data_IF_143673486705
#
_entry.id   IF_143673486705
#
_cell.length_a   1.000
_cell.length_b   1.000
_cell.length_c   1.000
_cell.angle_alpha   90.00
_cell.angle_beta   90.00
_cell.angle_gamma   90.00
#
_symmetry.space_group_name_H-M   'P 1'
#
loop_
_entity.id
_entity.type
_entity.pdbx_description
1 polymer ?
#
# COMPACT_ATOMS: atom_id res chain seq x y z
N UNK A 1 -8.47 -0.98 17.73
CA UNK A 1 -8.98 0.48 18.15
C UNK A 1 -9.63 1.69 17.53
N UNK A 2 -10.84 1.78 17.92
CA UNK A 2 -12.16 2.93 17.08
C UNK A 2 -11.57 3.93 16.85
N UNK A 3 -11.02 4.59 15.90
CA UNK A 3 -10.37 5.60 15.20
C UNK A 3 -11.43 7.17 15.97
N UNK A 4 -12.58 7.01 15.76
CA UNK A 4 -13.71 8.27 15.90
C UNK A 4 -13.86 8.64 17.36
N UNK A 5 -13.78 7.03 18.22
CA UNK A 5 -14.36 7.70 19.95
C UNK A 5 -12.88 7.88 20.91
N UNK A 6 -11.78 7.99 20.24
CA UNK A 6 -10.77 8.37 21.26
C UNK A 6 -10.70 10.09 21.48
N UNK A 7 -11.71 10.67 20.77
CA UNK A 7 -11.84 12.25 21.27
C UNK A 7 -12.49 12.58 22.49
N UNK A 8 -13.89 11.59 22.32
CA UNK A 8 -14.67 12.16 23.87
C UNK A 8 -14.10 11.61 25.12
N UNK A 9 -12.74 10.42 25.07
CA UNK A 9 -12.33 9.68 26.25
C UNK A 9 -11.30 10.37 27.01
N UNK A 10 -11.31 10.27 27.98
CA UNK A 10 -9.85 10.86 28.95
C UNK A 10 -8.70 10.22 28.66
N UNK A 11 -8.30 9.35 27.45
CA UNK A 11 -7.31 8.62 27.23
C UNK A 11 -6.79 9.36 25.88
N UNK A 12 -6.75 10.70 25.43
CA UNK A 12 -5.85 11.64 25.04
C UNK A 12 -4.63 11.59 25.80
N UNK A 13 -4.05 11.92 27.18
CA UNK A 13 -3.22 11.85 27.10
C UNK A 13 -2.58 9.92 26.86
N UNK A 14 -2.90 9.21 26.45
CA UNK A 14 -2.12 7.92 26.19
C UNK A 14 -1.92 8.25 25.23
N UNK A 15 -2.48 8.82 23.95
CA UNK A 15 -1.84 8.96 22.46
C UNK A 15 -0.88 10.09 22.73
N UNK A 16 -0.76 11.18 23.45
CA UNK A 16 0.60 11.91 23.31
C UNK A 16 1.71 10.97 23.60
N UNK A 17 1.31 10.02 24.79
CA UNK A 17 2.48 9.20 25.10
C UNK A 17 2.89 7.77 24.21
N UNK A 18 2.04 7.88 23.63
CA UNK A 18 2.53 6.38 22.20
C UNK A 18 2.97 7.20 21.48
N UNK A 19 2.59 8.62 20.57
CA UNK A 19 3.01 9.20 19.59
C UNK A 19 4.69 9.37 20.07
N UNK A 20 5.01 9.82 21.21
CA UNK A 20 6.14 10.10 22.05
C UNK A 20 7.07 8.94 22.00
N UNK A 21 6.57 7.94 22.12
CA UNK A 21 7.34 6.73 22.37
C UNK A 21 7.69 6.42 21.17
N UNK A 22 6.80 6.37 20.07
CA UNK A 22 6.92 6.05 18.61
C UNK A 22 8.04 7.14 18.06
N UNK A 23 7.71 7.94 18.17
CA UNK A 23 8.81 8.92 17.61
C UNK A 23 10.54 9.18 18.34
N UNK A 24 10.33 8.38 19.68
CA UNK A 24 11.76 8.17 20.27
C UNK A 24 12.43 6.85 19.95
N UNK A 25 11.70 5.80 18.88
CA UNK A 25 12.04 4.85 18.23
C UNK A 25 12.23 5.39 16.40
N UNK A 26 12.22 6.18 16.52
CA UNK A 26 11.68 6.46 14.49
C UNK A 26 10.86 6.04 13.81
N UNK A 27 9.62 5.78 15.04
CA UNK A 27 8.53 5.37 14.26
C UNK A 27 7.60 6.16 13.80
N UNK A 28 6.91 6.53 13.22
CA UNK A 28 6.14 7.54 12.78
C UNK A 28 4.66 7.05 13.01
N UNK A 29 3.79 7.74 14.02
CA UNK A 29 2.75 6.91 14.35
C UNK A 29 1.57 7.28 13.24
N UNK A 30 0.60 6.30 13.16
CA UNK A 30 -0.42 6.82 12.31
C UNK A 30 -2.03 6.08 13.08
N UNK A 31 -3.16 7.12 12.10
CA UNK A 31 -4.53 7.07 12.89
C UNK A 31 -5.22 6.01 11.80
N UNK A 32 -6.29 5.56 11.75
CA UNK A 32 -7.43 5.19 11.30
C UNK A 32 -8.73 6.32 11.16
N UNK A 33 -9.25 6.47 10.32
CA UNK A 33 -10.32 7.34 10.12
C UNK A 33 -11.53 6.49 9.03
N UNK A 34 -12.79 6.65 9.55
CA UNK A 34 -13.59 6.28 7.96
C UNK A 34 -14.73 8.24 8.01
N UNK A 35 -15.21 7.61 7.49
CA UNK A 35 -16.44 9.23 6.98
C UNK A 35 -17.42 9.72 7.87
N UNK A 36 -18.16 7.98 8.29
CA UNK A 36 -19.25 8.55 8.78
C UNK A 36 -19.50 8.89 9.89
N UNK A 37 -20.29 10.47 10.42
CA UNK A 37 -20.35 11.28 11.09
C UNK A 37 -21.70 12.04 11.31
N UNK A 38 -22.35 11.38 12.24
CA UNK A 38 -23.81 11.99 12.79
C UNK A 38 -23.56 13.77 12.93
N UNK A 39 -25.17 14.20 12.70
CA UNK A 39 -24.79 15.63 13.29
C UNK A 39 -24.75 15.59 14.48
N UNK A 40 -25.00 15.32 15.47
CA UNK A 40 -24.58 14.90 16.69
C UNK A 40 -23.39 15.31 17.53
N UNK A 41 -22.80 14.31 16.24
CA UNK A 41 -21.63 14.18 16.44
C UNK A 41 -20.27 15.63 15.96
N UNK A 42 -21.17 16.21 14.78
CA UNK A 42 -20.65 17.06 14.32
C UNK A 42 -20.66 18.27 15.01
N UNK A 43 -22.07 18.33 15.53
CA UNK A 43 -22.03 19.76 16.94
C UNK A 43 -21.13 19.40 18.01
N UNK A 44 -20.67 18.22 17.77
CA UNK A 44 -19.69 18.24 19.19
C UNK A 44 -18.50 18.70 19.08
N UNK A 45 -17.78 18.61 17.87
CA UNK A 45 -16.87 19.68 17.35
C UNK A 45 -16.75 21.02 17.19
N UNK A 46 -18.10 21.36 16.93
CA UNK A 46 -18.79 22.81 16.14
C UNK A 46 -19.62 22.95 16.73
N UNK A 47 -19.62 23.21 17.92
CA UNK A 47 -20.84 23.60 19.30
C UNK A 47 -21.50 24.95 18.95
N UNK A 48 -20.42 26.31 18.52
CA UNK A 48 -21.43 27.36 17.89
C UNK A 48 -22.04 27.20 16.67
N UNK A 49 -22.09 26.06 16.06
CA UNK A 49 -22.42 25.77 14.50
C UNK A 49 -24.05 25.91 14.09
N UNK A 50 -24.99 26.82 13.23
CA UNK A 50 -26.22 26.60 13.19
C UNK A 50 -27.01 25.68 12.68
N UNK A 51 -27.82 24.36 13.22
CA UNK A 51 -28.63 23.51 12.68
C UNK A 51 -28.63 23.19 11.27
N UNK A 52 -28.68 24.11 10.06
CA UNK A 52 -28.66 24.08 8.50
C UNK A 52 -27.24 24.53 7.97
N UNK A 53 -26.08 24.63 8.81
CA UNK A 53 -24.95 25.06 8.41
C UNK A 53 -24.11 24.12 8.78
N UNK A 54 -24.36 22.56 9.35
CA UNK A 54 -23.95 21.44 10.25
C UNK A 54 -23.77 20.65 8.72
N UNK A 55 -21.77 20.73 8.54
CA UNK A 55 -21.59 20.36 6.84
C UNK A 55 -21.20 18.28 6.89
N UNK A 56 -22.80 17.89 7.48
CA UNK A 56 -23.07 16.96 6.92
C UNK A 56 -24.19 16.55 5.38
N UNK A 57 -23.27 15.92 4.83
CA UNK A 57 -24.65 15.29 3.64
C UNK A 57 -26.31 15.12 4.29
N UNK A 58 -26.91 15.99 3.37
CA UNK A 58 -28.18 15.05 3.61
C UNK A 58 -28.91 13.88 3.25
N UNK A 59 -29.71 13.21 4.17
CA UNK A 59 -30.11 11.75 3.27
C UNK A 59 -31.27 12.08 2.91
N UNK A 60 -31.72 12.40 1.59
CA UNK A 60 -33.22 12.19 0.57
C UNK A 60 -34.36 10.67 1.65
N UNK A 61 -35.23 10.78 1.61
CA UNK A 61 -36.37 10.37 1.98
C UNK A 61 -36.15 9.20 1.01
N UNK A 62 -36.34 7.61 1.65
CA UNK A 62 -36.56 6.75 0.98
C UNK A 62 -37.15 5.64 2.36
N UNK A 63 -37.92 4.47 0.58
CA UNK A 63 -38.64 3.73 1.63
C UNK A 63 -38.30 2.55 1.94
N UNK A 64 -38.30 2.46 3.38
CA UNK A 64 -37.81 1.20 4.90
C UNK A 64 -37.57 2.17 5.92
N UNK A 65 -36.96 1.73 7.17
CA UNK A 65 -36.46 1.92 8.00
C UNK A 65 -35.31 1.81 8.13
N UNK A 66 -34.14 1.33 7.39
CA UNK A 66 -33.21 1.44 7.15
C UNK A 66 -32.39 3.06 7.56
N UNK A 67 -31.36 3.13 8.71
CA UNK A 67 -30.61 4.09 8.50
C UNK A 67 -29.43 3.83 7.74
N UNK A 68 -29.42 4.79 7.00
CA UNK A 68 -28.19 5.18 6.16
C UNK A 68 -26.91 5.74 6.68
N UNK A 69 -25.78 5.70 6.20
CA UNK A 69 -24.84 6.56 6.90
C UNK A 69 -24.94 7.67 6.28
N UNK A 70 -24.69 9.06 6.99
CA UNK A 70 -23.90 10.35 7.04
C UNK A 70 -22.78 10.30 7.28
N UNK A 71 -22.21 11.07 6.12
CA UNK A 71 -20.76 11.51 5.92
C UNK A 71 -19.88 13.41 6.15
N UNK A 72 -18.85 13.79 6.43
CA UNK A 72 -18.79 15.15 5.97
C UNK A 72 -19.00 15.12 4.63
N UNK A 73 -19.50 16.50 4.52
CA UNK A 73 -19.98 17.35 3.45
C UNK A 73 -18.89 17.70 2.80
N UNK A 74 -17.63 17.59 1.96
CA UNK A 74 -16.19 18.61 1.51
C UNK A 74 -16.48 19.13 0.20
N UNK A 75 -18.47 19.24 0.22
CA UNK A 75 -18.13 20.05 -0.71
C UNK A 75 -19.52 21.46 0.00
N UNK A 76 -19.33 21.57 1.19
CA UNK A 76 -19.62 22.15 2.26
C UNK A 76 -18.84 23.33 2.46
N UNK A 77 -19.04 24.85 2.70
CA UNK A 77 -17.96 25.65 2.99
C UNK A 77 -16.98 25.33 4.16
N UNK A 78 -17.74 25.00 4.98
CA UNK A 78 -17.66 24.53 6.49
C UNK A 78 -16.99 23.08 6.59
N UNK A 79 -16.99 22.50 5.21
CA UNK A 79 -16.53 20.73 5.12
C UNK A 79 -14.82 20.78 5.96
N UNK A 80 -14.29 21.66 5.94
CA UNK A 80 -13.02 21.70 6.20
C UNK A 80 -12.90 21.96 7.66
N UNK A 81 -13.77 22.73 8.03
CA UNK A 81 -13.79 23.41 9.75
C UNK A 81 -13.88 22.03 10.74
N UNK A 82 -14.95 21.81 9.73
CA UNK A 82 -15.12 20.60 10.79
C UNK A 82 -14.12 19.44 11.33
N UNK A 83 -13.46 18.88 9.78
CA UNK A 83 -12.57 18.22 9.72
C UNK A 83 -11.10 18.65 10.29
N UNK A 84 -11.12 19.91 10.56
CA UNK A 84 -9.74 20.61 11.53
C UNK A 84 -10.40 20.10 12.80
N UNK A 85 -11.11 20.48 13.53
CA UNK A 85 -11.79 20.43 14.60
C UNK A 85 -11.76 18.90 15.40
N UNK A 86 -12.58 18.02 14.19
CA UNK A 86 -11.93 16.73 14.69
C UNK A 86 -10.89 16.29 14.88
N UNK A 87 -9.72 16.93 13.87
CA UNK A 87 -8.27 16.09 13.82
C UNK A 87 -7.40 16.97 14.80
N UNK A 88 -8.17 17.96 15.38
CA UNK A 88 -6.75 18.49 16.22
C UNK A 88 -5.59 18.37 16.71
N UNK A 89 -6.38 17.35 18.01
CA UNK A 89 -6.24 16.36 19.06
C UNK A 89 -4.81 14.92 18.49
N UNK A 90 -5.09 14.90 17.57
CA UNK A 90 -4.62 13.92 16.27
C UNK A 90 -3.09 14.37 15.88
N UNK A 91 -3.05 15.85 15.35
CA UNK A 91 -2.87 16.56 14.79
C UNK A 91 -1.55 17.31 15.94
N UNK A 92 -2.43 17.43 16.98
CA UNK A 92 -1.58 18.29 18.26
C UNK A 92 -0.77 16.90 18.87
N UNK A 93 -0.69 15.61 18.74
CA UNK A 93 0.01 14.79 19.19
C UNK A 93 0.49 14.10 18.34
N UNK A 94 1.18 14.59 17.41
CA UNK A 94 2.07 14.19 15.97
C UNK A 94 1.67 13.42 15.11
N UNK A 95 0.56 12.54 14.79
CA UNK A 95 0.44 11.95 13.92
C UNK A 95 0.73 12.39 12.79
N UNK A 96 1.51 11.69 12.05
CA UNK A 96 1.71 11.96 10.54
C UNK A 96 1.33 11.47 9.45
N UNK A 97 0.19 10.54 9.99
CA UNK A 97 -0.53 10.00 8.65
C UNK A 97 -1.89 9.73 8.51
N UNK A 98 -2.92 8.94 8.13
CA UNK A 98 -3.67 7.99 8.77
C UNK A 98 -4.01 7.26 7.06
N UNK A 99 -4.96 6.17 7.73
CA UNK A 99 -5.60 5.40 6.67
C UNK A 99 -6.66 6.17 6.98
N UNK A 100 -7.11 6.72 5.38
CA UNK A 100 -8.65 7.17 5.20
C UNK A 100 -9.40 5.77 4.55
N UNK A 101 -9.90 5.25 5.37
CA UNK A 101 -10.84 4.26 5.41
C UNK A 101 -12.58 4.41 4.52
N UNK A 102 -12.32 3.54 4.14
CA UNK A 102 -14.31 3.89 3.48
C UNK A 102 -14.26 4.93 2.39
N UNK A 103 -15.20 5.80 2.23
CA UNK A 103 -15.51 6.82 1.86
C UNK A 103 -15.70 5.63 -0.23
N UNK A 104 -15.25 4.77 -0.63
CA UNK A 104 -16.07 4.03 -1.79
C UNK A 104 -17.49 3.78 -1.50
N UNK A 105 -18.22 4.14 -0.56
CA UNK A 105 -19.88 3.81 -0.75
C UNK A 105 -20.53 4.54 -0.21
N UNK A 106 -21.11 5.74 -0.92
CA UNK A 106 -22.44 6.68 -1.48
C UNK A 106 -23.60 6.15 -1.11
N UNK A 107 -24.29 6.20 -0.30
CA UNK A 107 -25.87 5.86 -0.88
C UNK A 107 -26.33 7.11 -1.78
N UNK A 108 -26.92 6.64 -2.64
CA UNK A 108 -27.71 7.37 -3.74
C UNK A 108 -28.30 8.45 -3.56
N UNK A 109 -29.36 7.94 -2.33
CA UNK A 109 -30.26 9.38 -1.46
C UNK A 109 -29.50 10.32 -0.93
N UNK A 110 -28.42 10.33 -0.66
CA UNK A 110 -27.01 11.22 -0.08
C UNK A 110 -27.20 12.48 -1.37
N UNK A 111 -27.44 13.75 -0.52
CA UNK A 111 -27.53 15.32 -1.13
C UNK A 111 -26.77 16.05 -0.79
N UNK A 112 -25.70 16.67 -1.49
CA UNK A 112 -24.49 17.09 -1.02
C UNK A 112 -24.75 18.78 -1.06
N UNK A 113 -24.15 19.58 -0.76
CA UNK A 113 -24.10 21.04 -0.70
C UNK A 113 -23.95 22.13 -1.69
N UNK A 114 -23.21 21.25 -3.03
CA UNK A 114 -22.99 21.49 -4.30
C UNK A 114 -24.22 21.32 -5.26
N UNK A 115 -25.03 20.80 -4.37
CA UNK A 115 -26.40 19.96 -4.84
C UNK A 115 -26.14 18.47 -6.10
N UNK A 116 -24.85 17.58 -5.69
CA UNK A 116 -24.63 16.47 -6.46
C UNK A 116 -25.80 15.45 -5.78
N UNK A 117 -25.76 15.08 -5.90
CA UNK A 117 -26.52 13.70 -5.44
C UNK A 117 -26.17 12.27 -5.44
N UNK A 118 -25.85 10.91 -4.22
CA UNK A 118 -25.14 10.04 -4.36
C UNK A 118 -24.87 8.93 -5.09
N UNK A 119 -25.40 8.90 -5.99
CA UNK A 119 -24.98 8.10 -7.44
C UNK A 119 -24.31 9.41 -8.28
N UNK A 120 -24.26 10.57 -8.15
CA UNK A 120 -22.83 11.41 -8.97
C UNK A 120 -21.78 11.60 -8.24
N UNK A 121 -21.90 11.49 -6.75
CA UNK A 121 -20.73 11.24 -5.80
C UNK A 121 -20.18 9.74 -5.58
N UNK A 122 -20.64 8.92 -6.19
CA UNK A 122 -20.36 7.61 -5.89
C UNK A 122 -18.82 7.60 -6.06
N UNK A 123 -18.12 7.96 -6.97
CA UNK A 123 -16.42 7.90 -6.66
C UNK A 123 -16.28 8.75 -6.62
N UNK A 124 -16.52 10.31 -6.88
CA UNK A 124 -16.30 11.48 -6.61
C UNK A 124 -16.35 11.72 -5.00
N UNK A 125 -16.75 11.62 -4.36
CA UNK A 125 -16.00 11.46 -2.97
C UNK A 125 -15.61 10.61 -2.29
N UNK A 126 -14.74 9.37 -2.85
CA UNK A 126 -13.56 9.38 -2.11
C UNK A 126 -12.49 9.90 -2.96
N UNK A 127 -12.52 10.78 -4.00
CA UNK A 127 -11.79 12.03 -4.93
C UNK A 127 -11.33 13.23 -3.38
N UNK A 128 -13.02 13.75 -3.24
CA UNK A 128 -12.61 14.76 -2.22
C UNK A 128 -12.43 14.60 -0.89
N UNK A 129 -12.87 13.00 -0.36
CA UNK A 129 -12.38 12.70 0.83
C UNK A 129 -10.75 12.56 0.99
N UNK A 130 -10.12 11.63 0.33
CA UNK A 130 -8.40 12.02 -0.05
C UNK A 130 -7.69 13.45 -0.28
N UNK A 131 -8.79 14.20 -0.69
CA UNK A 131 -8.10 15.26 -1.17
C UNK A 131 -8.20 16.58 0.21
N UNK A 132 -9.25 16.43 0.59
CA UNK A 132 -9.42 17.41 2.29
C UNK A 132 -8.96 16.69 3.28
N UNK A 133 -8.41 15.32 3.00
CA UNK A 133 -7.34 14.89 4.65
C UNK A 133 -5.88 15.53 3.90
N UNK A 134 -5.42 15.63 2.57
CA UNK A 134 -4.10 15.89 1.89
C UNK A 134 -4.16 17.48 2.52
N UNK A 135 -5.04 17.82 2.10
CA UNK A 135 -4.60 19.67 2.69
C UNK A 135 -4.65 19.81 4.02
N UNK A 136 -5.48 19.01 4.83
CA UNK A 136 -5.41 19.14 6.28
C UNK A 136 -4.00 18.96 6.32
N UNK A 137 -3.64 17.87 6.48
CA UNK A 137 -1.93 17.25 6.72
C UNK A 137 -0.67 18.26 6.24
N UNK A 138 -1.23 18.69 4.93
CA UNK A 138 -0.38 19.81 4.58
C UNK A 138 -0.21 21.28 4.97
N UNK A 139 -1.63 21.38 5.61
CA UNK A 139 -1.10 22.69 6.47
C UNK A 139 -0.35 22.64 7.81
N UNK A 140 -0.53 21.33 8.41
CA UNK A 140 0.49 20.97 9.43
C UNK A 140 2.02 20.56 9.21
N UNK A 141 2.19 19.79 8.07
CA UNK A 141 3.37 18.93 7.87
C UNK A 141 4.06 19.52 6.71
N UNK A 142 3.15 20.21 5.86
CA UNK A 142 3.90 20.56 4.74
C UNK A 142 3.51 18.74 3.68
N UNK A 143 4.71 18.40 3.58
CA UNK A 143 4.87 17.06 2.41
C UNK A 143 5.35 16.27 3.47
N UNK A 144 5.47 16.42 4.48
CA UNK A 144 6.39 15.01 5.61
C UNK A 144 4.84 14.35 6.55
N UNK A 145 3.84 13.99 5.75
CA UNK A 145 3.34 13.22 5.61
C UNK A 145 2.86 11.81 4.97
N UNK A 146 1.85 10.87 5.08
CA UNK A 146 1.44 9.82 4.22
C UNK A 146 -0.07 9.33 4.52
N UNK A 147 -1.09 9.31 3.59
CA UNK A 147 -2.00 8.93 3.31
C UNK A 147 -2.40 7.98 2.82
N UNK A 148 -3.51 7.01 3.11
CA UNK A 148 -3.35 5.37 2.73
C UNK A 148 -5.22 4.98 3.01
N UNK A 149 -5.57 5.19 1.62
CA UNK A 149 -7.05 4.89 1.10
C UNK A 149 -7.67 4.11 0.96
N UNK A 150 -8.82 3.26 0.90
CA UNK A 150 -9.36 2.37 0.33
C UNK A 150 -9.97 2.53 -0.85
N UNK A 151 -11.09 3.63 -0.69
CA UNK A 151 -11.81 4.16 -2.22
C UNK A 151 -10.63 4.93 -3.06
N UNK A 152 -10.74 4.62 -4.11
CA UNK A 152 -9.63 5.47 -5.64
C UNK A 152 -10.71 5.63 -6.17
N UNK A 153 -10.59 7.04 -7.02
CA UNK A 153 -11.26 7.22 -8.20
C UNK A 153 -10.13 8.25 -8.81
N UNK A 154 -10.09 8.37 -10.81
CA UNK A 154 -8.98 9.26 -11.22
C UNK A 154 -8.80 10.26 -10.38
N UNK A 155 -7.37 10.57 -10.72
CA UNK A 155 -7.23 12.04 -9.73
C UNK A 155 -6.72 11.48 -8.03
N UNK A 156 -7.13 10.29 -7.36
CA UNK A 156 -6.84 10.23 -5.72
C UNK A 156 -5.02 9.98 -5.95
N UNK A 157 -4.56 9.23 -7.03
CA UNK A 157 -3.40 8.98 -6.54
C UNK A 157 -2.22 10.28 -6.44
N UNK A 158 -2.66 11.38 -6.56
CA UNK A 158 -2.23 12.89 -6.16
C UNK A 158 -2.11 13.00 -4.68
N UNK A 159 -2.84 12.22 -3.87
CA UNK A 159 -2.98 12.77 -2.68
C UNK A 159 -3.04 11.81 -1.60
N UNK A 160 -3.15 10.41 -2.06
CA UNK A 160 -2.72 9.30 -1.51
C UNK A 160 -2.15 8.16 -1.92
N UNK A 161 -1.89 7.12 -1.33
CA UNK A 161 -1.61 5.45 -1.68
C UNK A 161 -2.83 4.76 -0.98
N UNK A 162 -3.02 3.74 -1.92
CA UNK A 162 -4.24 2.83 -1.96
C UNK A 162 -4.11 1.41 -1.08
N UNK A 163 -5.16 1.05 -0.75
CA UNK A 163 -4.89 -0.55 -0.45
C UNK A 163 -6.18 -1.24 -0.84
N UNK A 164 -6.00 -2.45 -0.99
CA UNK A 164 -7.15 -3.08 -1.21
C UNK A 164 -8.19 -3.18 -0.94
N UNK A 165 -8.91 -3.06 0.46
CA UNK A 165 -9.48 -3.47 1.59
C UNK A 165 -9.59 -4.50 2.13
N UNK A 166 -10.27 -5.00 2.77
CA UNK A 166 -10.61 -6.29 3.84
C UNK A 166 -10.99 -7.64 3.03
N UNK A 167 -9.61 -8.13 2.75
CA UNK A 167 -9.70 -9.71 2.18
C UNK A 167 -9.45 -10.35 3.61
N UNK A 168 -10.00 -11.27 2.96
CA UNK A 168 -10.46 -12.72 3.83
C UNK A 168 -8.80 -13.31 4.02
N UNK A 169 -8.46 -13.97 5.27
CA UNK A 169 -7.32 -14.59 5.11
C UNK A 169 -7.29 -15.56 4.95
N UNK A 170 -6.98 -15.78 3.50
CA UNK A 170 -6.90 -17.77 2.62
C UNK A 170 -6.65 -16.85 1.15
N UNK A 171 -5.65 -18.40 1.18
CA UNK A 171 -5.60 -18.02 -0.76
C UNK A 171 -6.11 -17.31 -1.88
N UNK A 172 -7.08 -17.89 -1.56
CA UNK A 172 -8.47 -16.90 -2.45
C UNK A 172 -8.55 -15.65 -2.10
N UNK A 173 -8.45 -15.20 -0.64
CA UNK A 173 -8.01 -13.51 -0.54
C UNK A 173 -6.76 -12.96 -1.04
N UNK A 174 -5.76 -13.89 -1.20
CA UNK A 174 -4.64 -13.43 -1.56
C UNK A 174 -4.60 -13.41 -3.10
N UNK A 175 -5.36 -14.16 -4.02
CA UNK A 175 -5.49 -14.20 -5.47
C UNK A 175 -6.23 -13.02 -5.90
N UNK A 176 -7.50 -12.76 -4.87
CA UNK A 176 -8.04 -11.26 -5.21
C UNK A 176 -7.05 -10.06 -4.61
N UNK A 177 -6.28 -10.47 -3.87
CA UNK A 177 -5.29 -8.57 -3.59
C UNK A 177 -4.30 -8.86 -4.62
N UNK A 178 -3.84 -10.05 -4.97
CA UNK A 178 -3.00 -9.49 -6.21
C UNK A 178 -3.41 -9.12 -7.88
N UNK A 179 -4.82 -9.67 -8.08
CA UNK A 179 -5.34 -8.85 -8.81
C UNK A 179 -5.99 -7.60 -8.84
N UNK A 180 -6.32 -7.35 -7.93
CA UNK A 180 -6.42 -5.88 -7.23
C UNK A 180 -5.24 -5.23 -7.50
N UNK A 181 -4.52 -5.17 -6.80
CA UNK A 181 -3.35 -4.80 -7.12
C UNK A 181 -2.22 -4.48 -8.62
N UNK A 182 -2.70 -5.52 -9.63
CA UNK A 182 -2.31 -5.65 -11.02
C UNK A 182 -3.14 -4.51 -11.32
N UNK A 183 -4.72 -4.46 -11.03
CA UNK A 183 -5.83 -3.54 -11.79
C UNK A 183 -5.31 -2.35 -11.03
N UNK A 184 -5.17 -1.85 -9.93
CA UNK A 184 -5.04 -0.89 -9.61
C UNK A 184 -3.63 -0.06 -10.28
N UNK A 185 -2.57 -0.89 -10.59
CA UNK A 185 -1.21 -0.53 -11.22
C UNK A 185 -1.99 -0.07 -12.40
N UNK A 186 -3.02 -0.96 -13.48
CA UNK A 186 -3.45 -0.93 -14.12
C UNK A 186 -4.09 0.49 -14.50
N UNK A 187 -4.77 0.94 -13.39
CA UNK A 187 -5.53 2.41 -13.38
C UNK A 187 -4.67 3.31 -13.17
N UNK A 188 -3.47 3.58 -13.29
CA UNK A 188 -2.82 4.50 -12.70
C UNK A 188 -2.44 4.81 -10.82
N UNK A 189 -2.67 4.05 -10.60
CA UNK A 189 -2.56 4.34 -8.78
C UNK A 189 -1.22 3.54 -8.54
N UNK A 190 0.41 4.25 -8.31
CA UNK A 190 1.48 3.76 -7.95
C UNK A 190 2.07 3.01 -6.92
N UNK A 191 1.10 3.89 -5.84
CA UNK A 191 1.13 3.31 -4.90
C UNK A 191 0.50 2.05 -3.90
N UNK A 192 0.18 1.18 -4.21
CA UNK A 192 -0.69 0.34 -3.50
C UNK A 192 -0.17 -0.46 -2.55
N UNK A 193 -0.84 -1.33 -1.31
CA UNK A 193 -0.83 -2.06 -1.01
C UNK A 193 -1.20 -2.93 -0.12
N UNK A 194 -1.22 -3.98 0.30
CA UNK A 194 -2.19 -4.80 0.90
C UNK A 194 -2.27 -5.35 2.57
N UNK A 195 -3.33 -5.82 2.75
CA UNK A 195 -2.85 -6.25 4.47
C UNK A 195 -2.46 -7.54 4.24
N UNK A 196 -1.39 -7.56 4.78
CA UNK A 196 -0.30 -9.66 4.70
C UNK A 196 -1.50 -9.94 5.62
N UNK A 197 -1.36 -11.26 4.84
CA UNK A 197 -2.62 -12.10 5.21
C UNK A 197 -3.48 -12.31 5.20
N UNK A 198 -4.14 -10.96 4.84
CA UNK A 198 -5.49 -10.87 4.71
C UNK A 198 -6.22 -10.15 6.08
N UNK A 199 -7.10 -9.74 6.02
CA UNK A 199 -7.84 -8.40 7.36
C UNK A 199 -8.66 -9.52 8.22
N UNK A 200 -9.32 -10.29 7.81
CA UNK A 200 -10.37 -11.06 8.44
C UNK A 200 -9.98 -12.32 8.63
N UNK A 201 -9.77 -12.96 9.94
CA UNK A 201 -9.99 -14.30 10.36
C UNK A 201 -8.34 -14.47 10.39
N UNK A 202 -7.65 -15.61 10.95
CA UNK A 202 -6.41 -16.15 11.50
C UNK A 202 -5.51 -16.82 10.55
N UNK A 203 -5.25 -16.81 9.97
CA UNK A 203 -3.94 -17.53 9.19
C UNK A 203 -3.02 -18.95 9.41
N UNK A 204 -3.17 -20.16 8.95
CA UNK A 204 -2.16 -20.82 8.88
C UNK A 204 -0.54 -20.52 8.37
N UNK A 205 0.22 -21.12 8.80
CA UNK A 205 1.37 -20.68 8.67
C UNK A 205 1.68 -20.79 7.21
N UNK A 206 1.22 -21.57 6.45
CA UNK A 206 1.74 -21.49 5.05
C UNK A 206 1.35 -20.17 4.56
N UNK A 207 -0.02 -19.94 4.48
CA UNK A 207 -0.85 -18.83 3.90
C UNK A 207 -0.27 -17.70 4.69
N UNK A 208 0.35 -17.78 5.81
CA UNK A 208 0.95 -16.22 6.22
C UNK A 208 2.52 -16.32 5.81
N UNK A 209 2.73 -17.14 5.53
CA UNK A 209 4.39 -16.66 4.86
C UNK A 209 4.16 -16.20 3.52
N UNK A 210 3.06 -16.94 3.19
CA UNK A 210 2.87 -16.95 0.96
C UNK A 210 2.62 -15.10 0.72
N UNK A 211 1.66 -14.91 2.12
CA UNK A 211 1.40 -13.24 1.80
C UNK A 211 2.46 -12.75 2.25
N UNK A 212 3.56 -13.00 3.36
CA UNK A 212 4.96 -12.24 3.60
C UNK A 212 5.24 -12.21 2.80
N UNK A 213 6.04 -13.33 1.71
CA UNK A 213 6.59 -13.26 0.46
C UNK A 213 6.07 -12.16 -0.39
N UNK A 214 5.02 -12.59 -0.93
CA UNK A 214 4.63 -11.83 -1.92
C UNK A 214 4.67 -10.09 -1.40
N UNK A 215 4.13 -9.80 -0.29
CA UNK A 215 4.10 -8.01 0.58
C UNK A 215 5.64 -7.30 0.46
N UNK A 216 6.63 -8.16 0.57
CA UNK A 216 7.86 -8.00 0.05
C UNK A 216 7.88 -7.05 -1.27
N UNK A 217 7.46 -7.53 -2.03
CA UNK A 217 7.89 -6.86 -3.73
C UNK A 217 6.09 -6.24 -3.93
N UNK A 218 5.55 -5.62 -3.08
CA UNK A 218 4.69 -4.69 -3.10
C UNK A 218 4.73 -3.15 -2.78
N UNK A 219 4.58 -2.37 -3.61
CA UNK A 219 5.01 -1.04 -3.25
C UNK A 219 4.69 -0.14 -1.50
N UNK A 220 3.74 -1.26 -1.20
CA UNK A 220 3.74 -0.68 0.57
C UNK A 220 3.20 -2.57 1.13
N UNK A 221 3.95 -2.71 2.21
CA UNK A 221 3.66 -4.05 2.91
C UNK A 221 2.85 -3.22 4.42
N UNK A 222 2.24 -3.83 5.03
CA UNK A 222 1.16 -3.81 6.13
C UNK A 222 0.60 -4.63 6.95
N UNK A 223 1.56 -4.98 7.89
CA UNK A 223 0.34 -6.03 8.85
C UNK A 223 -0.82 -5.83 9.72
N UNK A 224 -1.65 -6.28 9.27
CA UNK A 224 -3.44 -5.56 10.22
C UNK A 224 -4.26 -6.38 9.42
N UNK A 225 -5.39 -7.02 10.59
CA UNK A 225 -5.95 -7.72 10.70
C UNK A 225 -7.24 -7.29 11.81
N UNK A 226 -8.30 -8.56 12.06
CA UNK A 226 -9.21 -8.58 13.12
C UNK A 226 -8.46 -9.85 14.23
N UNK A 227 -7.18 -10.62 13.78
CA UNK A 227 -6.60 -11.40 14.50
C UNK A 227 -5.31 -11.02 14.77
N UNK A 228 -4.33 -11.58 15.38
CA UNK A 228 -2.80 -11.39 15.37
C UNK A 228 -2.47 -11.45 14.80
N UNK A 229 -1.02 -10.56 14.37
CA UNK A 229 -0.71 -10.71 12.56
C UNK A 229 1.25 -11.15 13.11
N UNK A 230 1.09 -11.00 14.32
CA UNK A 230 2.78 -10.78 14.52
C UNK A 230 3.05 -12.70 14.78
N UNK A 231 4.91 -12.22 14.48
CA UNK A 231 5.57 -13.85 13.68
C UNK A 231 5.62 -14.52 15.04
N UNK A 232 5.56 -14.51 15.78
CA UNK A 232 5.75 -14.84 17.20
C UNK A 232 4.54 -15.71 17.49
N UNK A 233 3.32 -15.71 17.23
CA UNK A 233 2.06 -16.50 16.95
C UNK A 233 2.01 -18.00 16.18
N UNK A 234 3.07 -17.73 15.62
CA UNK A 234 3.59 -18.99 14.84
C UNK A 234 4.97 -19.93 15.23
N UNK A 235 5.34 -21.01 14.16
CA UNK A 235 6.36 -21.74 14.61
C UNK A 235 7.31 -20.63 14.60
N UNK A 236 8.74 -21.39 15.42
CA UNK A 236 9.87 -20.92 15.18
C UNK A 236 10.75 -20.69 14.00
N UNK A 237 10.22 -21.31 13.40
CA UNK A 237 10.87 -22.45 11.61
C UNK A 237 10.00 -20.56 10.70
N UNK A 238 8.88 -21.07 10.91
CA UNK A 238 7.86 -19.58 10.35
C UNK A 238 8.80 -17.82 10.89
N UNK A 239 8.79 -17.93 12.22
CA UNK A 239 9.55 -16.76 12.65
C UNK A 239 11.28 -16.43 12.01
N UNK A 240 11.18 -17.68 11.63
CA UNK A 240 12.78 -17.72 11.30
C UNK A 240 12.69 -17.04 9.36
N UNK A 241 11.75 -17.31 8.60
CA UNK A 241 11.65 -17.23 7.29
C UNK A 241 10.97 -15.72 7.39
N UNK A 242 9.77 -15.23 8.13
CA UNK A 242 9.88 -14.01 8.63
C UNK A 242 10.48 -13.15 8.71
N UNK A 243 11.64 -13.05 9.41
CA UNK A 243 12.99 -12.26 9.18
C UNK A 243 13.42 -11.99 8.53
N UNK A 244 13.61 -13.59 7.45
CA UNK A 244 14.41 -13.40 6.29
C UNK A 244 13.81 -12.08 5.30
N UNK A 245 12.65 -12.22 4.96
CA UNK A 245 11.81 -11.49 4.37
C UNK A 245 11.99 -10.09 5.07
N UNK A 246 11.15 -10.04 6.31
CA UNK A 246 11.58 -8.67 6.56
C UNK A 246 12.67 -7.86 6.67
N UNK A 247 14.16 -8.28 6.45
CA UNK A 247 15.31 -7.84 6.17
C UNK A 247 15.56 -7.97 4.77
N UNK A 248 15.01 -8.96 4.27
CA UNK A 248 15.02 -8.70 2.45
C UNK A 248 14.31 -7.39 2.05
N UNK A 249 13.32 -6.93 2.52
CA UNK A 249 12.59 -5.66 2.57
C UNK A 249 13.24 -4.51 2.61
N UNK A 250 14.10 -4.69 3.49
CA UNK A 250 15.35 -3.55 4.21
C UNK A 250 16.04 -3.83 2.81
N UNK A 251 16.71 -4.82 2.39
CA UNK A 251 17.22 -5.07 1.43
C UNK A 251 17.55 -4.27 0.24
N UNK A 252 16.16 -4.36 -0.50
CA UNK A 252 15.89 -3.99 -1.50
C UNK A 252 15.22 -2.52 -1.70
N UNK A 253 15.09 -2.03 -0.39
CA UNK A 253 14.73 -0.88 -0.50
C UNK A 253 15.26 0.50 -1.10
N UNK A 254 16.62 0.16 -1.62
CA UNK A 254 17.58 1.30 -2.48
C UNK A 254 16.61 1.16 -3.95
N UNK A 255 15.93 0.23 -4.52
CA UNK A 255 15.41 -0.34 -5.66
C UNK A 255 13.81 -0.13 -5.52
N UNK A 256 12.93 0.15 -4.59
CA UNK A 256 12.05 0.53 -4.37
C UNK A 256 11.94 1.96 -3.90
N UNK A 257 12.71 2.27 -3.32
CA UNK A 257 12.80 3.99 -3.38
C UNK A 257 12.92 4.72 -4.86
N UNK A 258 13.82 3.81 -5.59
CA UNK A 258 13.87 4.82 -7.45
C UNK A 258 12.95 4.53 -7.69
N UNK A 259 11.79 3.32 -7.52
CA UNK A 259 10.70 3.05 -8.43
C UNK A 259 9.73 4.04 -7.88
N UNK A 260 9.79 4.49 -6.29
CA UNK A 260 8.66 5.34 -5.62
C UNK A 260 9.05 6.85 -6.69
N UNK A 261 10.27 7.30 -6.73
CA UNK A 261 10.67 8.01 -7.32
C UNK A 261 10.13 8.48 -8.93
N UNK A 262 10.46 7.24 -9.61
CA UNK A 262 9.97 7.19 -10.87
C UNK A 262 8.10 7.31 -10.79
N UNK A 263 7.49 6.51 -10.25
CA UNK A 263 6.26 6.47 -9.89
C UNK A 263 5.60 8.17 -9.84
N UNK A 264 6.64 8.81 -8.95
CA UNK A 264 5.89 10.20 -8.40
C UNK A 264 6.55 11.07 -9.90
N UNK A 265 7.31 11.04 -10.55
CA UNK A 265 7.90 11.92 -11.85
C UNK A 265 7.03 11.57 -13.05
N UNK A 266 6.87 10.33 -13.46
CA UNK A 266 5.64 9.72 -14.40
C UNK A 266 4.58 8.73 -14.79
N UNK A 267 3.82 8.76 -13.14
CA UNK A 267 3.14 7.90 -12.97
C UNK A 267 3.19 6.37 -13.22
N UNK A 268 4.26 6.40 -13.81
CA UNK A 268 4.53 4.72 -14.04
C UNK A 268 4.30 3.47 -12.58
N UNK A 269 3.58 2.62 -12.70
CA UNK A 269 3.15 2.33 -11.37
C UNK A 269 4.72 1.34 -10.98
N UNK A 270 4.57 1.01 -9.41
CA UNK A 270 5.89 0.51 -8.83
C UNK A 270 5.71 -1.11 -9.12
N UNK A 271 4.36 -1.83 -9.18
CA UNK A 271 4.05 -2.81 -9.63
C UNK A 271 3.27 -2.75 -11.10
N UNK A 272 3.93 -3.41 -12.09
CA UNK A 272 3.63 -3.42 -13.78
C UNK A 272 2.79 -4.12 -13.96
N UNK A 273 1.74 -4.31 -14.71
CA UNK A 273 1.09 -4.87 -15.38
C UNK A 273 2.14 -5.92 -16.67
N UNK A 274 2.12 -7.58 -16.41
CA UNK A 274 2.88 -7.87 -17.86
C UNK A 274 2.64 -7.07 -19.24
N UNK A 275 1.72 -6.90 -19.25
CA UNK A 275 1.14 -5.79 -20.93
C UNK A 275 1.77 -4.55 -20.95
N UNK A 276 2.10 -4.26 -19.90
CA UNK A 276 2.66 -2.95 -19.47
C UNK A 276 4.01 -2.85 -19.90
N UNK A 277 4.52 -3.78 -19.46
CA UNK A 277 6.02 -3.64 -19.82
C UNK A 277 6.76 -4.42 -20.57
N UNK A 278 5.56 -5.69 -21.01
CA UNK A 278 5.87 -6.44 -22.76
C UNK A 278 4.75 -6.36 -23.36
N UNK A 279 4.43 -4.59 -24.21
CA UNK A 279 2.74 -4.95 -25.10
C UNK A 279 3.12 -4.96 -26.75
N UNK A 280 3.57 -6.04 -26.43
CA UNK A 280 4.36 -6.70 -27.94
C UNK A 280 3.86 -8.36 -27.89
N UNK A 281 3.72 -8.69 -26.47
CA UNK A 281 2.84 -10.35 -26.27
C UNK A 281 1.93 -9.97 -25.53
N UNK A 282 1.15 -10.89 -27.37
CA UNK A 282 -0.47 -11.01 -26.72
C UNK A 282 -0.73 -11.77 -25.58
N UNK A 283 0.49 -12.97 -25.47
CA UNK A 283 0.09 -14.08 -24.46
C UNK A 283 0.30 -13.72 -22.92
N UNK A 284 0.68 -12.31 -22.74
CA UNK A 284 0.31 -11.53 -21.35
C UNK A 284 -0.23 -10.97 -21.17
N UNK A 285 -1.48 -10.16 -22.03
CA UNK A 285 -1.94 -9.57 -21.60
C UNK A 285 -3.27 -9.90 -20.49
N UNK A 286 -3.67 -10.68 -20.44
CA UNK A 286 -4.10 -11.41 -19.54
C UNK A 286 -3.70 -12.20 -18.38
N UNK A 287 -2.23 -11.95 -18.13
CA UNK A 287 -1.42 -12.49 -16.97
C UNK A 287 -2.31 -11.25 -15.42
N UNK A 288 -2.65 -12.09 -14.75
CA UNK A 288 -3.47 -11.43 -13.68
C UNK A 288 -2.75 -12.30 -12.17
N UNK A 289 -1.71 -12.87 -12.61
CA UNK A 289 -0.99 -13.79 -11.49
C UNK A 289 0.32 -13.40 -11.25
N UNK A 290 0.84 -12.78 -12.17
CA UNK A 290 2.90 -11.73 -11.97
C UNK A 290 2.39 -11.30 -12.76
N UNK A 291 3.94 -10.37 -11.90
CA UNK A 291 4.06 -8.68 -12.44
C UNK A 291 5.55 -8.70 -12.80
N UNK A 292 5.58 -7.09 -12.68
CA UNK A 292 6.99 -6.68 -12.87
C UNK A 292 7.01 -5.58 -11.98
N UNK A 293 7.68 -5.85 -10.94
CA UNK A 293 8.19 -4.61 -9.78
C UNK A 293 9.36 -3.80 -10.45
N UNK A 294 8.98 -3.07 -10.98
CA UNK A 294 9.95 -2.20 -11.58
C UNK A 294 10.00 -2.76 -12.68
N UNK A 295 10.82 -2.24 -13.83
CA UNK A 295 11.47 -2.78 -14.77
C UNK A 295 12.23 -4.44 -15.04
N UNK A 296 13.37 -4.77 -14.09
CA UNK A 296 13.81 -5.76 -13.47
C UNK A 296 13.65 -6.77 -13.03
N UNK A 297 12.67 -6.74 -12.42
CA UNK A 297 11.63 -7.82 -11.01
C UNK A 297 10.51 -8.75 -11.81
N UNK A 298 10.36 -9.63 -12.30
CA UNK A 298 9.87 -10.42 -12.19
C UNK A 298 9.20 -11.19 -11.05
N UNK A 299 8.18 -11.03 -10.49
CA UNK A 299 7.63 -11.39 -9.13
C UNK A 299 6.55 -12.12 -9.77
N UNK A 300 6.28 -13.83 -9.64
CA UNK A 300 5.45 -14.53 -9.48
C UNK A 300 4.95 -15.23 -8.07
N UNK A 301 4.04 -14.76 -7.23
CA UNK A 301 3.43 -14.96 -6.34
C UNK A 301 3.01 -16.37 -5.93
N UNK A 302 2.90 -17.31 -5.08
CA UNK A 302 2.55 -18.19 -4.82
C UNK A 302 1.11 -18.24 -4.08
N UNK A 303 0.18 -17.98 -5.05
CA UNK A 303 -1.19 -17.86 -4.37
C UNK A 303 -2.29 -18.77 -4.46
N UNK A 304 -1.64 -19.81 -4.29
CA UNK A 304 -2.50 -21.10 -4.25
C UNK A 304 -1.78 -22.40 -3.12
N UNK A 305 -2.36 -23.33 -2.42
CA UNK A 305 -1.53 -24.17 -1.98
C UNK A 305 -0.91 -24.96 -2.81
N UNK A 306 0.33 -25.40 -1.85
CA UNK A 306 1.35 -26.29 -3.00
C UNK A 306 2.74 -25.65 -2.99
N UNK A 307 3.60 -26.29 -3.47
CA UNK A 307 4.89 -26.14 -3.42
C UNK A 307 5.26 -25.80 -5.42
N UNK A 308 4.21 -25.48 -5.74
CA UNK A 308 4.63 -25.47 -7.61
C UNK A 308 3.77 -24.31 -8.01
N UNK A 309 4.38 -23.73 -8.85
CA UNK A 309 4.05 -22.46 -9.66
C UNK A 309 4.29 -22.39 -10.87
N UNK A 310 3.16 -22.06 -11.82
CA UNK A 310 3.69 -21.81 -13.50
C UNK A 310 3.89 -20.57 -13.50
N UNK A 311 4.92 -20.17 -14.38
CA UNK A 311 5.68 -18.84 -14.40
C UNK A 311 5.97 -18.38 -15.85
N UNK A 312 5.29 -18.29 -16.36
CA UNK A 312 5.46 -17.75 -17.87
C UNK A 312 6.96 -15.98 -17.86
N UNK A 313 7.83 -16.81 -18.50
CA UNK A 313 8.74 -15.82 -18.40
C UNK A 313 8.82 -15.40 -19.73
N UNK A 314 8.65 -13.83 -20.13
CA UNK A 314 8.94 -12.95 -21.12
C UNK A 314 10.07 -13.52 -22.11
N UNK A 315 9.82 -13.28 -23.54
CA UNK A 315 11.44 -13.00 -23.96
C UNK A 315 12.80 -12.70 -23.24
N UNK A 316 13.78 -13.18 -23.82
CA UNK A 316 15.29 -12.58 -23.17
C UNK A 316 15.84 -13.90 -22.08
N UNK A 317 16.26 -13.42 -20.99
CA UNK A 317 17.06 -14.44 -20.29
C UNK A 317 16.74 -13.61 -18.86
N UNK A 318 16.35 -14.56 -18.33
CA UNK A 318 16.29 -14.38 -16.42
C UNK A 318 16.72 -14.93 -15.83
N UNK A 319 17.47 -14.44 -14.64
CA UNK A 319 18.47 -14.96 -13.64
C UNK A 319 17.25 -15.19 -12.17
N UNK A 320 17.61 -16.26 -11.42
CA UNK A 320 16.96 -16.74 -10.73
C UNK A 320 17.38 -15.68 -9.50
N UNK A 321 16.33 -15.03 -9.09
CA UNK A 321 16.34 -13.90 -7.60
C UNK A 321 17.26 -14.44 -6.10
N UNK A 322 17.07 -15.50 -6.25
CA UNK A 322 18.02 -16.84 -4.89
C UNK A 322 19.26 -17.56 -5.51
N UNK A 323 19.15 -18.24 -6.62
CA UNK A 323 20.67 -18.81 -7.30
C UNK A 323 21.13 -17.70 -8.76
N UNK A 324 21.78 -16.90 -8.59
CA UNK A 324 22.32 -16.12 -9.38
C UNK A 324 22.87 -17.05 -10.74
N UNK A 325 23.33 -18.40 -10.47
CA UNK A 325 24.53 -19.42 -11.84
C UNK A 325 23.07 -19.93 -12.43
N UNK A 326 21.60 -20.03 -11.72
CA UNK A 326 20.37 -20.79 -12.62
C UNK A 326 19.55 -19.59 -13.51
N UNK A 327 20.28 -19.51 -14.57
CA UNK A 327 19.39 -18.46 -15.62
C UNK A 327 18.29 -19.19 -16.60
N UNK A 328 17.61 -19.02 -16.84
CA UNK A 328 16.23 -19.40 -17.36
C UNK A 328 16.09 -18.52 -18.85
N UNK A 329 15.89 -19.05 -20.02
CA UNK A 329 15.37 -18.74 -21.35
C UNK A 329 14.06 -18.38 -21.31
N UNK A 330 13.97 -17.17 -21.81
CA UNK A 330 12.34 -16.99 -21.63
C UNK A 330 11.36 -17.17 -22.94
N UNK A 331 10.58 -16.78 -23.64
CA UNK A 331 9.58 -17.20 -23.87
C UNK A 331 8.92 -18.42 -24.19
N UNK A 332 8.75 -18.87 -23.04
CA UNK A 332 7.73 -19.70 -22.58
C UNK A 332 7.20 -19.75 -21.21
N UNK A 333 6.44 -20.96 -20.72
CA UNK A 333 5.85 -21.24 -19.45
C UNK A 333 6.49 -22.57 -18.61
N UNK A 334 6.74 -21.93 -17.83
CA UNK A 334 7.53 -23.28 -16.28
C UNK A 334 6.63 -23.38 -15.54
N UNK A 335 6.62 -24.68 -15.30
CA UNK A 335 6.26 -25.03 -13.93
C UNK A 335 7.68 -25.06 -12.79
N UNK A 336 7.31 -24.20 -11.92
CA UNK A 336 8.71 -24.37 -10.92
C UNK A 336 8.64 -24.70 -9.49
N UNK A 337 9.34 -25.30 -8.95
CA UNK A 337 9.32 -25.69 -7.53
C UNK A 337 9.66 -25.04 -6.73
N UNK A 338 8.47 -24.29 -5.54
CA UNK A 338 8.54 -23.39 -4.78
C UNK A 338 8.56 -23.05 -3.25
N UNK A 339 9.54 -23.96 -2.83
CA UNK A 339 9.37 -24.52 -1.09
C UNK A 339 8.92 -23.19 -0.10
N UNK A 340 8.82 -23.30 0.46
CA UNK A 340 8.29 -22.82 1.63
C UNK A 340 8.36 -21.51 1.94
N UNK A 341 9.95 -21.19 1.49
CA UNK A 341 9.91 -20.03 1.97
C UNK A 341 10.87 -19.56 0.86
N UNK A 342 10.48 -19.82 -0.23
CA UNK A 342 11.13 -19.17 -1.84
C UNK A 342 9.54 -18.91 -2.18
N UNK A 343 9.78 -17.39 -2.70
CA UNK A 343 8.94 -17.00 -3.59
C UNK A 343 9.37 -17.07 -4.85
N UNK A 344 8.72 -16.88 -6.05
CA UNK A 344 9.23 -17.32 -7.83
C UNK A 344 9.66 -15.83 -7.69
N UNK A 345 10.75 -15.39 -8.62
CA UNK A 345 11.94 -13.68 -8.44
C UNK A 345 12.39 -14.18 -9.11
N UNK A 346 12.57 -13.24 -10.40
CA UNK A 346 13.66 -13.76 -11.55
C UNK A 346 13.74 -11.81 -11.74
N UNK A 347 15.10 -12.01 -11.85
CA UNK A 347 15.95 -10.40 -12.43
C UNK A 347 15.88 -10.68 -14.20
N UNK A 348 15.69 -9.51 -14.79
CA UNK A 348 15.59 -9.42 -15.65
C UNK A 348 17.24 -9.71 -16.40
N UNK A 349 17.66 -9.79 -17.57
CA UNK A 349 19.25 -9.91 -17.99
C UNK A 349 19.32 -8.34 -18.27
N UNK A 350 20.47 -7.72 -17.73
CA UNK A 350 21.39 -6.15 -17.47
C UNK A 350 20.63 -5.71 -16.51
N UNK A 351 20.29 -6.57 -15.42
CA UNK A 351 19.38 -5.30 -14.50
C UNK A 351 20.96 -4.94 -13.60
N UNK A 352 20.17 -3.65 -13.00
CA UNK A 352 21.42 -2.91 -12.09
C UNK A 352 20.59 -2.74 -10.90
N UNK A 353 20.40 -3.96 -10.13
CA UNK A 353 19.68 -4.07 -8.71
C UNK A 353 20.28 -3.36 -7.28
N UNK A 354 20.34 -2.15 -6.61
CA UNK A 354 20.86 -1.53 -5.80
C UNK A 354 20.08 -2.25 -4.81
N UNK A 355 20.88 -2.15 -3.66
CA UNK A 355 20.80 -3.34 -2.60
C UNK A 355 21.67 -2.12 -1.17
N UNK A 356 20.82 -2.74 -0.26
CA UNK A 356 21.29 -2.64 0.94
C UNK A 356 22.12 -3.64 1.99
N UNK A 357 22.73 -4.06 1.91
CA UNK A 357 23.34 -5.43 2.84
C UNK A 357 24.30 -5.07 4.12
N UNK A 358 24.48 -6.52 5.01
CA UNK A 358 25.68 -6.13 5.53
C UNK A 358 27.20 -6.67 5.07
N UNK A 359 27.56 -7.16 6.27
CA UNK A 359 28.83 -7.50 5.57
C UNK A 359 29.62 -8.65 5.65
N UNK A 360 28.30 -9.69 5.22
CA UNK A 360 28.43 -10.68 4.44
C UNK A 360 28.01 -10.85 3.18
N UNK A 361 27.04 -9.79 2.81
CA UNK A 361 26.46 -9.59 1.33
C UNK A 361 25.63 -10.09 1.02
N UNK A 362 24.53 -11.16 2.06
CA UNK A 362 23.70 -11.88 1.33
C UNK A 362 22.78 -11.34 1.69
N UNK A 363 21.60 -11.76 0.78
CA UNK A 363 20.11 -11.19 1.07
C UNK A 363 19.36 -11.62 2.34
N UNK A 364 18.54 -10.79 3.26
CA UNK A 364 17.45 -11.79 4.05
C UNK A 364 18.85 -11.49 5.56
N UNK A 365 19.91 -11.39 5.47
CA UNK A 365 20.18 -11.17 6.86
C UNK A 365 20.34 -9.66 7.33
N UNK A 366 20.20 -9.96 8.61
CA UNK A 366 20.50 -8.90 9.67
C UNK A 366 21.24 -7.35 9.06
N UNK A 367 20.89 -5.92 9.05
CA UNK A 367 21.84 -5.31 8.30
C UNK A 367 22.06 -4.43 10.14
N UNK A 368 21.62 -4.82 11.54
CA UNK A 368 21.69 -4.31 12.73
C UNK A 368 23.34 -3.89 13.12
N UNK A 369 24.19 -4.37 12.87
CA UNK A 369 25.45 -4.23 12.58
C UNK A 369 26.62 -3.60 12.02
N UNK A 370 26.11 -3.97 10.68
CA UNK A 370 26.67 -3.30 8.91
C UNK A 370 25.75 -3.34 7.84
N UNK A 371 25.88 -2.11 7.52
CA UNK A 371 25.13 -1.45 6.79
C UNK A 371 26.18 -0.91 5.07
N UNK A 372 25.78 -1.80 4.06
CA UNK A 372 26.79 -1.93 3.25
C UNK A 372 25.75 -1.59 1.84
N UNK A 373 26.18 -0.66 1.15
CA UNK A 373 25.49 0.19 -0.57
C UNK A 373 26.17 -1.32 -1.17
N UNK A 374 25.37 -2.05 -2.10
CA UNK A 374 26.06 -3.29 -3.01
C UNK A 374 25.30 -2.56 -4.40
N UNK A 375 25.68 -2.87 -5.43
CA UNK A 375 24.96 -3.40 -6.41
C UNK A 375 24.62 -5.07 -7.16
N UNK A 376 23.50 -5.58 -7.40
CA UNK A 376 23.82 -6.67 -8.38
C UNK A 376 23.60 -6.74 -9.46
N UNK A 377 24.60 -6.79 -10.28
CA UNK A 377 24.49 -6.81 -11.95
C UNK A 377 24.07 -8.17 -12.55
N UNK A 378 23.15 -8.52 -13.57
CA UNK A 378 23.11 -9.40 -14.39
C UNK A 378 23.89 -9.20 -15.47
N UNK A 379 24.17 -10.15 -15.90
CA UNK A 379 24.99 -9.63 -17.64
C UNK A 379 24.29 -9.79 -18.26
N UNK A 380 24.73 -9.04 -19.58
CA UNK A 380 23.48 -8.68 -20.74
C UNK A 380 24.11 -8.34 -22.19
N UNK A 381 23.99 -8.95 -23.31
CA UNK A 381 24.76 -8.12 -24.72
C UNK A 381 24.41 -6.52 -25.14
N UNK A 382 23.17 -6.09 -24.24
CA UNK A 382 22.50 -4.82 -24.37
C UNK A 382 23.03 -4.11 -22.95
N UNK A 383 23.41 -2.63 -23.31
CA UNK A 383 23.78 -2.13 -22.22
C UNK A 383 22.38 -1.22 -21.62
N UNK A 384 22.07 -0.75 -20.67
CA UNK A 384 21.36 -0.21 -20.09
C UNK A 384 21.55 0.88 -18.85
N UNK A 385 21.00 1.86 -18.80
CA UNK A 385 21.10 3.09 -18.39
C UNK A 385 20.19 3.07 -17.03
N UNK A 386 20.57 3.95 -16.15
CA UNK A 386 19.85 4.35 -15.14
C UNK A 386 20.36 5.48 -14.24
N UNK A 387 19.41 5.88 -13.69
CA UNK A 387 19.86 7.58 -12.61
C UNK A 387 19.49 7.01 -11.42
N UNK A 388 20.98 7.04 -10.48
CA UNK A 388 20.70 7.77 -9.02
C UNK A 388 19.91 8.63 -8.33
N UNK A 389 19.28 8.33 -7.31
CA UNK A 389 18.37 9.41 -6.51
C UNK A 389 18.90 9.61 -5.02
N UNK A 390 18.98 10.86 -4.65
CA UNK A 390 19.45 10.93 -3.00
C UNK A 390 18.39 11.92 -2.57
N UNK A 391 17.61 11.61 -1.26
CA UNK A 391 17.12 12.11 -0.70
C UNK A 391 17.84 13.03 0.75
N UNK A 392 17.32 13.52 1.10
CA UNK A 392 17.46 14.47 1.85
C UNK A 392 17.96 14.15 3.18
N UNK A 393 17.86 12.16 3.50
CA UNK A 393 18.09 11.73 4.40
C UNK A 393 19.83 10.91 3.97
N UNK A 394 19.93 11.08 3.13
CA UNK A 394 21.08 10.50 2.34
C UNK A 394 21.00 8.66 1.75
N UNK A 395 19.60 9.07 1.86
CA UNK A 395 19.15 7.63 0.97
C UNK A 395 19.22 7.56 -0.07
N UNK A 396 20.09 6.63 -0.95
CA UNK A 396 20.03 6.48 -2.43
C UNK A 396 19.03 5.85 -3.09
N UNK A 397 18.58 5.91 -4.27
CA UNK A 397 17.32 5.24 -4.73
C UNK A 397 17.86 5.24 -6.46
N UNK A 398 17.94 4.00 -7.18
CA UNK A 398 18.40 4.22 -8.06
C UNK A 398 17.57 3.52 -9.27
N UNK A 399 17.12 4.28 -10.88
CA UNK A 399 16.12 3.96 -11.63
C UNK A 399 16.68 3.87 -12.76
N UNK A 400 15.92 3.34 -13.50
CA UNK A 400 16.13 2.74 -14.88
C UNK A 400 15.80 3.55 -15.81
N UNK A 401 16.46 4.28 -16.70
CA UNK A 401 16.46 5.02 -17.67
C UNK A 401 15.65 4.20 -18.78
N UNK A 402 14.12 4.51 -19.29
CA UNK A 402 13.62 3.17 -20.62
C UNK A 402 14.70 4.28 -21.95
N UNK A 403 15.37 3.30 -22.81
CA UNK A 403 15.65 3.35 -23.96
C UNK A 403 14.62 4.09 -25.10
#
# INVERSE_FOLDING_TARGET
GAGAHWFKNPKSEELYKIVAFAEKKGIRAFSWQYPDMSMEEARGYLPDIEPEDIPINKIAPHEGNKKLPTYIDFTHPKGMDLLRAQWKVRLDAGIRGTMVDFGDFVPDEAQFYDGRCGDQMHNGYAYEYAKSYRKLFCERYGEDHVLYTRGAAPGSQAFACQFGGDHLTSFLGMTYALHGGITAAASGLPFWGVDVTGYDGFSDEETYLRWTEWAVFCPIMRYHGTEPREPWEYSPETVQIYKRYAWLRENILPYSYGLAIQAHETGMPMMRTMAMEFPGHPELIGCEDSYMYGPDLLVAPVHTEGEHRNVIFPEGNWVDFWDNTNVIEGGKELEIFTPLDRIPVYLREGTFLPLELNGSLHLGESMTTSRKKALLITPSETQRMGTWHRDRTDRIGYCMVPQ
#
